data_IF_184264366038
#
_entry.id   IF_184264366038
#
_cell.length_a   1.000
_cell.length_b   1.000
_cell.length_c   1.000
_cell.angle_alpha   90.00
_cell.angle_beta   90.00
_cell.angle_gamma   90.00
#
_symmetry.space_group_name_H-M   'P 1'
#
loop_
_entity.id
_entity.type
_entity.pdbx_description
1 polymer ?
#
# COMPACT_ATOMS: atom_id res chain seq x y z
N UNK A 1 -3.73 51.65 -16.92
CA UNK A 1 -4.39 50.81 -17.91
C UNK A 1 -3.58 50.15 -18.55
N UNK A 2 -2.53 49.34 -19.11
CA UNK A 2 -2.35 48.69 -20.56
C UNK A 2 -1.57 47.23 -19.70
N UNK A 3 -2.69 46.28 -20.29
CA UNK A 3 -2.24 45.15 -20.22
C UNK A 3 -0.75 44.21 -21.45
N UNK A 4 0.15 43.57 -21.26
CA UNK A 4 1.05 43.18 -22.29
C UNK A 4 0.78 41.88 -22.07
N UNK A 5 -0.06 41.07 -22.56
CA UNK A 5 0.42 39.64 -22.73
C UNK A 5 1.47 39.15 -23.84
N UNK A 6 2.09 38.20 -23.22
CA UNK A 6 2.97 37.72 -24.01
C UNK A 6 3.46 36.51 -23.83
N UNK A 7 3.01 35.18 -23.82
CA UNK A 7 3.94 33.33 -23.67
C UNK A 7 5.24 33.70 -24.26
N UNK A 8 6.15 33.28 -23.57
CA UNK A 8 7.39 33.10 -23.95
C UNK A 8 6.96 31.56 -23.56
N UNK A 9 7.10 30.35 -24.59
CA UNK A 9 7.11 28.76 -24.64
C UNK A 9 8.29 28.62 -24.09
N UNK A 10 8.92 28.14 -23.03
CA UNK A 10 10.17 27.32 -22.91
C UNK A 10 10.43 26.02 -22.25
N UNK A 11 11.21 25.49 -22.73
CA UNK A 11 11.80 24.51 -22.19
C UNK A 11 11.41 22.23 -22.55
N UNK A 12 12.10 22.12 -23.30
CA UNK A 12 13.26 20.61 -23.35
C UNK A 12 12.17 19.36 -23.21
N UNK A 13 12.25 18.94 -24.37
CA UNK A 13 12.02 17.32 -24.71
C UNK A 13 13.35 16.93 -23.94
N UNK A 14 12.81 16.12 -22.95
CA UNK A 14 13.95 14.80 -22.37
C UNK A 14 13.76 13.65 -22.97
N UNK A 15 14.21 13.30 -23.74
CA UNK A 15 14.69 11.78 -24.05
C UNK A 15 15.39 11.32 -22.81
N UNK A 16 14.47 9.81 -22.74
CA UNK A 16 14.79 9.08 -21.81
C UNK A 16 15.37 7.33 -21.85
N UNK A 17 16.53 7.22 -21.53
CA UNK A 17 16.96 5.77 -22.02
C UNK A 17 15.86 4.55 -21.32
N UNK A 18 15.41 3.52 -22.63
CA UNK A 18 14.84 2.36 -22.08
C UNK A 18 15.76 1.85 -21.52
N UNK A 19 15.45 1.00 -19.99
CA UNK A 19 16.35 0.03 -19.47
C UNK A 19 15.90 -1.08 -20.00
N UNK A 20 16.76 -2.14 -20.51
CA UNK A 20 16.48 -3.45 -20.29
C UNK A 20 16.36 -4.18 -19.14
N UNK A 21 15.30 -4.89 -19.03
CA UNK A 21 15.16 -5.52 -18.13
C UNK A 21 15.27 -7.57 -17.96
N UNK A 22 16.18 -7.38 -17.38
CA UNK A 22 16.85 -8.98 -17.34
C UNK A 22 16.42 -9.74 -16.60
N UNK A 23 15.48 -10.12 -17.28
CA UNK A 23 14.68 -11.54 -16.54
C UNK A 23 15.16 -12.50 -14.93
N UNK A 24 14.99 -11.85 -14.16
CA UNK A 24 14.98 -12.90 -13.08
C UNK A 24 14.19 -14.16 -12.98
N UNK A 25 15.10 -14.97 -12.94
CA UNK A 25 14.62 -16.66 -13.09
C UNK A 25 13.99 -16.90 -11.27
N UNK A 26 12.26 -17.31 -11.41
CA UNK A 26 11.92 -17.57 -10.23
C UNK A 26 12.75 -18.46 -9.26
N UNK A 27 13.38 -18.51 -8.44
CA UNK A 27 14.09 -19.00 -7.23
C UNK A 27 13.13 -19.89 -6.83
N UNK A 28 12.92 -21.28 -6.57
CA UNK A 28 11.74 -22.48 -5.81
C UNK A 28 12.03 -21.99 -4.58
N UNK A 29 10.87 -21.52 -4.09
CA UNK A 29 10.51 -21.30 -2.69
C UNK A 29 10.39 -22.73 -1.64
N UNK A 30 11.06 -22.80 -1.04
CA UNK A 30 11.52 -23.86 0.21
C UNK A 30 10.09 -24.02 1.25
N UNK A 31 9.41 -24.94 0.56
CA UNK A 31 7.69 -24.75 1.87
C UNK A 31 8.20 -25.15 3.74
N UNK A 32 9.59 -25.71 3.89
CA UNK A 32 9.75 -25.86 5.32
C UNK A 32 9.77 -24.03 5.52
N UNK A 33 10.82 -23.30 4.77
CA UNK A 33 10.84 -22.02 5.40
C UNK A 33 9.63 -21.31 5.51
N UNK A 34 8.49 -21.59 4.70
CA UNK A 34 7.26 -20.82 4.53
C UNK A 34 6.64 -21.00 6.36
N UNK A 35 6.75 -22.14 6.55
CA UNK A 35 5.93 -22.62 7.76
C UNK A 35 7.02 -21.97 9.14
N UNK A 36 7.85 -22.23 9.03
CA UNK A 36 8.77 -20.87 10.08
C UNK A 36 8.81 -19.59 10.17
N UNK A 37 8.23 -19.03 8.66
CA UNK A 37 8.25 -17.65 8.58
C UNK A 37 6.68 -17.46 9.19
N UNK A 38 5.69 -18.46 9.11
CA UNK A 38 4.30 -18.47 9.94
C UNK A 38 4.30 -18.18 11.08
N UNK A 39 5.12 -18.92 12.08
CA UNK A 39 4.99 -19.40 13.45
C UNK A 39 5.65 -18.13 14.25
N UNK A 40 6.60 -17.28 13.25
CA UNK A 40 7.49 -16.44 14.50
C UNK A 40 6.10 -15.05 14.71
N UNK A 41 6.53 -14.50 16.63
CA UNK A 41 6.04 -13.39 16.54
C UNK A 41 6.59 -12.06 16.32
N UNK A 42 5.53 -11.39 15.89
CA UNK A 42 5.66 -9.72 15.48
C UNK A 42 4.73 -9.03 16.18
N UNK A 43 5.97 -8.40 17.24
CA UNK A 43 5.07 -7.26 17.99
C UNK A 43 4.89 -5.79 17.41
N UNK A 44 4.25 -5.55 17.26
CA UNK A 44 3.97 -4.05 16.36
C UNK A 44 3.45 -3.04 17.61
N UNK A 45 3.88 -1.62 17.44
CA UNK A 45 3.15 -0.38 18.29
C UNK A 45 2.08 0.14 17.49
N UNK A 46 1.15 -0.14 18.51
CA UNK A 46 0.09 0.57 17.51
C UNK A 46 -0.41 1.78 18.27
N UNK A 47 -0.29 3.14 17.69
CA UNK A 47 -1.39 4.81 18.29
C UNK A 47 -2.67 4.27 18.23
N UNK A 48 -3.23 4.52 19.39
CA UNK A 48 -4.75 4.98 19.69
C UNK A 48 -4.78 6.15 19.00
N UNK A 49 -5.54 6.62 18.26
CA UNK A 49 -5.75 8.13 17.97
C UNK A 49 -6.98 8.75 18.58
N UNK A 50 -6.40 9.78 19.36
CA UNK A 50 -7.10 10.70 19.99
C UNK A 50 -6.63 10.71 21.69
N UNK A 51 -5.87 9.51 22.20
CA UNK A 51 -5.47 9.16 23.15
C UNK A 51 -3.90 10.00 23.25
N UNK A 52 -3.33 11.04 23.96
CA UNK A 52 -2.41 12.06 23.83
C UNK A 52 -1.34 11.00 24.30
N UNK A 53 -1.32 10.06 24.79
CA UNK A 53 0.14 9.70 25.32
C UNK A 53 0.13 7.72 25.12
N UNK A 54 -0.94 7.21 24.85
CA UNK A 54 -0.84 5.91 25.23
C UNK A 54 -0.74 5.15 24.06
N UNK A 55 0.65 4.72 23.93
CA UNK A 55 1.13 3.61 22.70
C UNK A 55 0.53 2.56 23.20
N UNK A 56 0.11 1.29 22.28
CA UNK A 56 0.25 0.22 22.85
C UNK A 56 0.70 -0.72 21.86
N UNK A 57 1.64 -2.21 22.29
CA UNK A 57 2.14 -2.89 21.63
C UNK A 57 1.50 -4.17 21.65
N UNK A 58 1.13 -4.49 20.57
CA UNK A 58 0.54 -5.56 20.59
C UNK A 58 1.20 -6.53 19.33
N UNK A 59 1.45 -8.13 20.34
CA UNK A 59 2.41 -8.82 19.77
C UNK A 59 1.16 -10.03 19.01
N UNK A 60 1.67 -10.60 17.93
CA UNK A 60 0.91 -11.81 17.33
C UNK A 60 1.56 -12.44 16.17
N UNK A 61 1.40 -13.67 15.83
CA UNK A 61 2.10 -14.72 14.99
C UNK A 61 1.70 -13.88 13.44
N UNK A 62 2.89 -14.09 12.82
CA UNK A 62 3.06 -13.77 11.58
C UNK A 62 1.65 -14.06 10.61
N UNK A 63 1.21 -15.33 11.09
CA UNK A 63 -0.04 -16.03 10.37
C UNK A 63 -0.86 -14.88 10.74
N UNK A 64 -1.52 -14.90 12.25
CA UNK A 64 -2.19 -14.36 12.97
C UNK A 64 -2.50 -12.39 11.77
N UNK A 65 -1.26 -12.01 12.07
CA UNK A 65 -1.19 -10.40 10.91
C UNK A 65 -1.35 -10.58 9.64
N UNK A 66 -1.07 -12.28 8.36
CA UNK A 66 -1.82 -11.96 7.51
C UNK A 66 -2.88 -12.04 7.30
N UNK A 67 -3.96 -13.25 8.23
CA UNK A 67 -5.17 -13.16 8.17
C UNK A 67 -6.00 -11.92 8.99
N UNK A 68 -5.42 -11.16 9.45
CA UNK A 68 -6.02 -9.90 9.80
C UNK A 68 -6.07 -8.67 8.62
N UNK A 69 -4.53 -8.69 7.76
CA UNK A 69 -4.60 -7.98 6.61
C UNK A 69 -5.54 -8.68 5.77
N UNK A 70 -5.64 -9.54 5.47
CA UNK A 70 -6.92 -10.38 4.95
C UNK A 70 -8.16 -10.18 4.88
N UNK A 71 -8.29 -10.37 5.99
CA UNK A 71 -9.94 -9.70 6.30
C UNK A 71 -9.87 -8.35 5.96
N UNK A 72 -9.41 -7.24 6.53
CA UNK A 72 -9.02 -5.82 6.51
C UNK A 72 -9.25 -5.44 5.36
N UNK A 73 -8.17 -6.30 4.04
CA UNK A 73 -8.96 -5.93 2.61
C UNK A 73 -10.07 -6.20 2.08
N UNK A 74 -10.37 -7.75 2.78
CA UNK A 74 -12.06 -7.88 2.34
C UNK A 74 -12.96 -7.59 2.63
N UNK A 75 -12.99 -6.53 3.91
CA UNK A 75 -13.64 -5.89 4.56
C UNK A 75 -14.18 -4.39 3.43
N UNK A 76 -12.90 -3.80 3.31
CA UNK A 76 -12.51 -2.64 2.18
C UNK A 76 -13.11 -3.01 0.92
N UNK A 77 -12.70 -3.86 0.48
CA UNK A 77 -13.36 -4.07 -0.69
C UNK A 77 -14.91 -4.23 -1.39
N UNK A 78 -15.33 -4.63 0.13
CA UNK A 78 -16.77 -5.06 0.45
C UNK A 78 -17.56 -3.63 0.30
N UNK A 79 -16.89 -2.37 1.02
CA UNK A 79 -17.62 -1.46 1.42
C UNK A 79 -17.32 -0.50 -0.37
N UNK A 80 -16.36 -0.67 -0.72
CA UNK A 80 -15.91 -0.34 -2.03
C UNK A 80 -16.56 -0.27 -3.33
N UNK A 81 -16.78 -1.76 -3.68
CA UNK A 81 -18.19 -2.48 -4.24
C UNK A 81 -19.30 -1.85 -3.74
N UNK A 82 -19.89 -1.91 -2.95
CA UNK A 82 -20.95 -1.53 -2.01
C UNK A 82 -21.28 -0.03 -2.51
N UNK A 83 -20.42 0.86 -2.62
CA UNK A 83 -20.44 2.07 -2.98
C UNK A 83 -20.47 2.68 -4.25
N UNK A 84 -20.61 1.57 -5.58
CA UNK A 84 -20.71 1.89 -6.71
C UNK A 84 -22.05 2.61 -6.87
N UNK A 85 -23.01 2.59 -5.80
CA UNK A 85 -23.89 3.44 -5.91
C UNK A 85 -23.95 5.07 -4.86
N UNK A 86 -23.33 5.79 -5.19
CA UNK A 86 -22.71 6.80 -4.43
C UNK A 86 -24.30 7.74 -4.15
N UNK A 87 -23.80 9.25 -3.02
CA UNK A 87 -25.25 9.84 -2.59
C UNK A 87 -26.26 10.53 -3.77
N UNK A 88 -25.60 10.44 -5.15
CA UNK A 88 -26.26 11.44 -6.44
C UNK A 88 -26.85 10.08 -7.35
N UNK A 89 -26.90 8.91 -6.83
CA UNK A 89 -27.06 8.00 -7.73
C UNK A 89 -26.17 6.91 -8.23
N UNK A 90 -26.51 5.58 -8.76
CA UNK A 90 -25.96 5.11 -9.73
C UNK A 90 -27.43 5.14 -11.06
#
# INVERSE_FOLDING_TARGET
>A
MARISALALASMIVLAPVSLHAADEPAKADPASDKAKSDRVICKTTEELGTRLKRNRVCKTAAEWNTERQENRAMLQRMQTNKSCGVDGC
#
